data_IF_373692245869
#
_entry.id   IF_373692245869
#
_cell.length_a   1.000
_cell.length_b   1.000
_cell.length_c   1.000
_cell.angle_alpha   90.00
_cell.angle_beta   90.00
_cell.angle_gamma   90.00
#
_symmetry.space_group_name_H-M   'P 1'
#
loop_
_entity.id
_entity.type
_entity.pdbx_description
1 polymer ?
#
# COMPACT_ATOMS: atom_id res chain seq x y z
N UNK A 1 1.65 1.53 -12.21
CA UNK A 1 2.45 2.49 -10.94
C UNK A 1 2.98 2.71 -11.65
N UNK A 2 4.02 2.36 -12.80
CA UNK A 2 5.35 2.65 -13.08
C UNK A 2 5.01 4.33 -14.02
N UNK A 3 4.23 5.01 -13.54
CA UNK A 3 3.69 6.58 -14.07
C UNK A 3 3.33 6.45 -15.73
N UNK A 4 3.30 5.45 -16.17
CA UNK A 4 2.89 5.17 -17.75
C UNK A 4 0.99 5.48 -17.47
N UNK A 5 1.55 6.51 -18.70
CA UNK A 5 0.01 7.30 -18.40
C UNK A 5 -0.94 6.34 -19.82
N UNK A 6 -2.15 5.96 -20.02
CA UNK A 6 -3.16 5.72 -20.68
C UNK A 6 -4.29 6.26 -20.57
N UNK A 7 -4.56 7.24 -22.27
CA UNK A 7 -5.70 7.58 -22.09
C UNK A 7 -6.97 7.17 -22.68
N UNK A 8 -8.32 7.33 -21.81
CA UNK A 8 -9.18 6.21 -22.22
C UNK A 8 -10.44 7.37 -22.27
N UNK A 9 -11.23 7.41 -23.08
CA UNK A 9 -12.41 8.09 -23.40
C UNK A 9 -13.61 7.51 -22.60
N UNK A 10 -14.05 7.64 -21.68
CA UNK A 10 -14.87 7.59 -20.38
C UNK A 10 -16.21 8.45 -20.18
N UNK A 11 -17.35 7.94 -20.01
CA UNK A 11 -18.18 8.81 -19.14
C UNK A 11 -17.96 9.32 -17.93
N UNK A 12 -18.42 10.99 -17.53
CA UNK A 12 -18.14 10.67 -16.16
C UNK A 12 -18.89 9.97 -15.22
N UNK A 13 -19.97 9.11 -15.50
CA UNK A 13 -20.77 8.07 -14.65
C UNK A 13 -20.32 7.15 -14.84
N UNK A 14 -19.07 6.44 -15.53
CA UNK A 14 -19.05 5.03 -15.72
C UNK A 14 -18.59 4.51 -14.14
N UNK A 15 -18.79 3.57 -14.51
CA UNK A 15 -18.58 2.19 -13.20
C UNK A 15 -17.26 1.79 -13.37
N UNK A 16 -16.74 1.30 -11.87
CA UNK A 16 -15.28 1.21 -11.67
C UNK A 16 -14.76 -0.60 -12.82
N UNK A 17 -15.74 -1.46 -12.83
CA UNK A 17 -16.01 -2.27 -13.72
C UNK A 17 -15.79 -1.89 -15.42
N UNK A 18 -16.75 -1.51 -15.90
CA UNK A 18 -16.70 -0.47 -17.37
C UNK A 18 -15.57 -0.59 -17.38
N UNK A 19 -14.97 0.90 -17.10
CA UNK A 19 -13.61 1.61 -17.00
C UNK A 19 -12.53 0.44 -16.92
N UNK A 20 -12.71 -0.77 -15.97
CA UNK A 20 -11.24 -1.45 -16.37
C UNK A 20 -11.72 -2.53 -17.20
N UNK A 21 -12.73 -3.15 -17.08
CA UNK A 21 -12.71 -3.75 -18.77
C UNK A 21 -12.37 -2.59 -20.11
N UNK A 22 -12.75 -1.25 -20.55
CA UNK A 22 -12.42 -0.59 -21.04
C UNK A 22 -10.78 -0.82 -21.55
N UNK A 23 -10.60 -0.32 -20.30
CA UNK A 23 -8.82 -0.24 -20.26
C UNK A 23 -7.99 -1.75 -20.64
N UNK A 24 -8.83 -2.87 -20.14
CA UNK A 24 -8.03 -4.18 -20.47
C UNK A 24 -8.11 -4.72 -21.55
N UNK A 25 -8.91 -4.28 -22.57
CA UNK A 25 -9.13 -4.55 -24.19
C UNK A 25 -7.98 -3.37 -24.83
N UNK A 26 -7.93 -1.61 -24.21
CA UNK A 26 -7.22 -1.28 -24.44
C UNK A 26 -5.56 -1.61 -24.49
N UNK A 27 -5.05 -2.66 -23.58
CA UNK A 27 -4.04 -3.23 -23.25
C UNK A 27 -4.31 -4.50 -23.54
N UNK A 28 -4.73 -5.45 -24.34
CA UNK A 28 -5.29 -6.74 -24.87
C UNK A 28 -4.71 -7.43 -23.84
N UNK A 29 -5.53 -7.04 -22.50
CA UNK A 29 -5.56 -8.17 -21.20
C UNK A 29 -6.66 -9.36 -21.98
N UNK A 30 -6.15 -10.70 -21.50
CA UNK A 30 -6.80 -11.81 -21.77
C UNK A 30 -8.30 -11.75 -20.82
N UNK A 31 -9.49 -11.42 -21.50
CA UNK A 31 -10.53 -11.33 -20.30
C UNK A 31 -10.63 -11.99 -19.08
N UNK A 32 -10.32 -13.20 -19.12
CA UNK A 32 -10.43 -14.37 -18.01
C UNK A 32 -9.56 -13.87 -17.15
N UNK A 33 -8.36 -12.66 -17.06
CA UNK A 33 -7.22 -12.41 -16.36
C UNK A 33 -7.85 -10.90 -16.05
N UNK A 34 -8.84 -10.32 -16.07
CA UNK A 34 -9.26 -9.36 -15.87
C UNK A 34 -9.36 -9.03 -14.28
N UNK A 35 -10.36 -10.07 -13.99
CA UNK A 35 -11.11 -10.13 -12.71
C UNK A 35 -9.62 -10.22 -11.70
N UNK A 36 -8.23 -10.56 -12.00
CA UNK A 36 -7.05 -10.16 -10.88
C UNK A 36 -6.59 -8.86 -10.67
N UNK A 37 -7.16 -8.15 -11.71
CA UNK A 37 -6.81 -6.30 -11.19
C UNK A 37 -8.26 -5.48 -11.08
N UNK A 38 -7.74 -4.66 -10.40
CA UNK A 38 -8.42 -3.61 -10.29
C UNK A 38 -8.32 -2.37 -9.73
N UNK A 39 -9.24 -1.01 -10.69
CA UNK A 39 -8.88 0.40 -9.92
C UNK A 39 -8.77 0.61 -8.76
N UNK A 40 -7.69 1.24 -8.50
CA UNK A 40 -7.00 2.04 -7.19
C UNK A 40 -7.10 3.67 -7.40
N UNK A 41 -7.34 3.95 -6.12
CA UNK A 41 -7.30 5.22 -6.07
C UNK A 41 -6.16 5.81 -5.20
N UNK A 42 -5.49 6.38 -6.13
CA UNK A 42 -3.98 7.22 -5.41
C UNK A 42 -3.77 8.30 -5.01
N UNK A 43 -2.99 9.27 -4.08
CA UNK A 43 -2.66 10.53 -3.88
C UNK A 43 -1.11 10.68 -4.13
N UNK A 44 -0.99 11.51 -4.60
CA UNK A 44 0.39 11.89 -4.94
C UNK A 44 0.64 12.67 -3.82
N UNK A 45 1.64 12.93 -2.91
CA UNK A 45 2.03 13.40 -1.76
C UNK A 45 3.28 15.12 -2.42
N UNK A 46 2.78 15.70 -1.26
CA UNK A 46 3.97 16.95 -1.74
C UNK A 46 5.46 16.61 -1.68
N UNK A 47 5.74 15.45 -1.21
CA UNK A 47 7.29 15.06 -1.05
C UNK A 47 7.57 13.91 -2.11
N UNK A 48 6.27 14.04 -3.52
CA UNK A 48 6.42 12.67 -4.36
C UNK A 48 6.45 11.49 -4.01
N UNK A 49 5.81 11.26 -2.76
CA UNK A 49 5.54 9.68 -2.75
C UNK A 49 4.25 10.03 -2.76
N UNK A 50 3.77 8.36 -2.88
CA UNK A 50 2.35 8.20 -2.99
C UNK A 50 1.23 7.47 -2.50
N UNK A 51 0.67 7.87 -1.90
CA UNK A 51 -0.38 6.96 -0.68
C UNK A 51 -1.61 5.86 -1.87
N UNK A 52 -1.70 5.19 -1.30
CA UNK A 52 -2.87 4.29 -1.81
C UNK A 52 -4.28 4.83 -1.06
N UNK A 53 -4.84 4.87 -1.68
CA UNK A 53 -6.61 5.54 -1.02
C UNK A 53 -7.81 4.61 -0.71
N UNK A 54 -7.95 3.67 -1.67
CA UNK A 54 -8.56 3.00 -1.67
C UNK A 54 -9.04 2.14 -2.99
N UNK A 55 -9.30 0.96 -3.10
CA UNK A 55 -9.64 -0.13 -4.12
C UNK A 55 -11.29 0.60 -4.49
N UNK A 56 -11.59 1.21 -5.93
CA UNK A 56 -12.58 1.29 -6.34
C UNK A 56 -13.45 0.54 -6.48
N UNK A 57 -14.38 0.48 -5.96
CA UNK A 57 -15.48 -0.76 -6.24
C UNK A 57 -16.26 -0.68 -7.71
N UNK A 58 -17.29 -1.49 -7.66
CA UNK A 58 -17.96 -1.76 -9.37
C UNK A 58 -18.76 -0.23 -9.64
N UNK A 59 -19.66 -0.16 -8.56
CA UNK A 59 -20.44 0.86 -8.20
C UNK A 59 -20.01 2.26 -8.61
N UNK A 60 -18.15 2.31 -8.08
CA UNK A 60 -17.84 3.54 -8.17
C UNK A 60 -17.81 4.29 -9.51
N UNK A 61 -17.48 5.71 -9.70
CA UNK A 61 -17.28 6.41 -11.30
C UNK A 61 -16.11 6.82 -10.62
N UNK A 62 -15.15 5.79 -11.20
CA UNK A 62 -13.41 6.36 -11.37
C UNK A 62 -13.57 8.12 -11.59
N UNK A 63 -13.81 8.32 -12.79
CA UNK A 63 -13.70 10.10 -12.77
C UNK A 63 -14.35 11.14 -11.38
N UNK A 64 -15.19 10.66 -11.29
CA UNK A 64 -16.27 11.61 -9.89
C UNK A 64 -15.13 11.06 -8.92
N UNK A 65 -14.57 9.85 -8.56
CA UNK A 65 -13.84 9.54 -7.07
C UNK A 65 -12.47 10.19 -7.11
N UNK A 66 -11.74 10.49 -8.37
CA UNK A 66 -10.86 11.17 -8.52
C UNK A 66 -10.65 12.53 -8.19
N UNK A 67 -12.25 13.37 -8.73
CA UNK A 67 -12.42 14.85 -8.40
C UNK A 67 -13.40 15.26 -7.16
N UNK A 68 -13.53 14.17 -6.67
CA UNK A 68 -14.05 15.04 -5.38
C UNK A 68 -13.63 15.02 -4.27
N UNK A 69 -12.22 14.62 -4.19
CA UNK A 69 -11.23 14.81 -3.35
C UNK A 69 -10.06 15.61 -3.32
N UNK A 70 -9.76 16.48 -2.10
CA UNK A 70 -8.95 17.99 -2.76
C UNK A 70 -7.05 16.92 -2.79
N UNK A 71 -6.80 17.67 -3.71
CA UNK A 71 -5.28 16.79 -3.53
C UNK A 71 -5.32 16.24 -4.98
N UNK A 72 -4.16 15.93 -5.17
CA UNK A 72 -3.56 15.49 -6.51
C UNK A 72 -3.62 14.04 -6.94
N UNK A 73 -4.99 13.65 -6.96
CA UNK A 73 -5.08 12.44 -7.35
C UNK A 73 -5.27 11.77 -8.78
N UNK A 74 -5.52 10.26 -8.71
CA UNK A 74 -4.90 9.76 -9.77
C UNK A 74 -5.86 8.18 -9.55
N UNK A 75 -6.05 7.57 -10.86
CA UNK A 75 -6.74 6.08 -10.81
C UNK A 75 -5.31 5.60 -11.63
N UNK A 76 -5.40 4.43 -11.22
CA UNK A 76 -4.23 3.47 -11.74
C UNK A 76 -4.57 1.68 -11.20
N UNK A 77 -4.35 0.88 -12.53
CA UNK A 77 -4.51 -0.43 -12.63
C UNK A 77 -3.25 -0.77 -11.64
N UNK A 78 -3.77 -2.20 -10.82
CA UNK A 78 -3.20 -2.80 -9.62
C UNK A 78 -3.28 -3.94 -9.63
N UNK A 79 -2.39 -5.10 -9.28
CA UNK A 79 -2.96 -6.76 -9.10
C UNK A 79 -4.01 -6.71 -7.86
N UNK A 80 -5.46 -7.25 -7.48
CA UNK A 80 -6.18 -7.26 -6.71
C UNK A 80 -6.71 -9.05 -6.13
N UNK A 81 -5.07 -9.21 -5.79
CA UNK A 81 -5.17 -11.10 -4.91
C UNK A 81 -4.28 -10.81 -3.90
N UNK A 82 -4.09 -11.84 -2.69
CA UNK A 82 -2.84 -11.93 -2.18
C UNK A 82 -2.02 -13.58 -2.36
N UNK A 83 -2.84 -14.16 -3.26
CA UNK A 83 -2.13 -15.31 -3.24
C UNK A 83 -1.50 -15.47 -4.13
N UNK A 84 -0.09 -15.68 -4.08
CA UNK A 84 1.11 -15.90 -5.01
C UNK A 84 0.73 -17.25 -5.96
N UNK A 85 0.01 -18.17 -5.81
CA UNK A 85 -0.20 -19.54 -6.93
C UNK A 85 -0.72 -18.54 -8.44
N UNK A 86 -1.68 -17.73 -7.55
CA UNK A 86 -2.38 -16.75 -8.97
C UNK A 86 -1.74 -16.18 -10.14
N UNK A 87 -0.29 -15.70 -9.25
CA UNK A 87 0.44 -14.73 -10.20
C UNK A 87 1.37 -15.61 -11.10
N UNK A 88 1.46 -17.07 -10.95
CA UNK A 88 2.76 -18.29 -11.50
C UNK A 88 1.25 -18.32 -12.43
N UNK A 89 -0.05 -18.12 -13.07
CA UNK A 89 -0.67 -18.50 -13.67
C UNK A 89 -0.71 -17.84 -14.43
N UNK A 90 -0.78 -16.00 -13.95
CA UNK A 90 -1.18 -15.04 -14.43
C UNK A 90 0.12 -15.05 -15.76
N UNK A 91 1.99 -15.20 -14.47
CA UNK A 91 2.91 -15.23 -15.54
C UNK A 91 3.12 -15.72 -17.16
N UNK A 92 2.51 -16.46 -17.41
CA UNK A 92 2.18 -17.04 -18.49
C UNK A 92 1.49 -16.47 -19.92
N UNK A 93 0.60 -15.35 -19.31
CA UNK A 93 0.57 -14.39 -20.15
C UNK A 93 0.72 -12.76 -20.23
N UNK A 94 1.49 -12.44 -21.76
CA UNK A 94 2.53 -12.23 -21.72
C UNK A 94 2.17 -10.51 -21.14
N UNK A 95 1.00 -10.23 -21.10
CA UNK A 95 0.37 -8.95 -20.87
C UNK A 95 0.24 -8.91 -19.30
N UNK A 96 0.07 -9.51 -18.68
CA UNK A 96 -0.27 -9.85 -16.80
C UNK A 96 1.35 -10.32 -16.47
N UNK A 97 1.83 -10.83 -17.24
CA UNK A 97 3.38 -10.90 -16.98
C UNK A 97 3.78 -9.60 -16.83
N UNK A 98 3.95 -8.33 -17.60
CA UNK A 98 4.46 -6.99 -17.98
C UNK A 98 3.48 -6.27 -16.62
N UNK A 99 2.25 -6.41 -16.87
CA UNK A 99 1.83 -5.89 -15.31
C UNK A 99 1.83 -5.73 -14.15
N UNK A 100 2.11 -7.68 -13.85
CA UNK A 100 2.37 -8.14 -12.41
C UNK A 100 4.09 -7.64 -12.48
N UNK A 101 4.87 -7.49 -13.71
CA UNK A 101 6.66 -7.06 -13.99
C UNK A 101 6.66 -5.76 -13.19
N UNK A 102 5.62 -4.88 -13.57
CA UNK A 102 5.78 -3.19 -13.92
C UNK A 102 5.33 -2.99 -12.28
N UNK A 103 4.64 -3.34 -11.61
CA UNK A 103 3.70 -3.33 -10.46
C UNK A 103 5.58 -3.49 -9.18
N UNK A 104 6.06 -4.66 -9.53
CA UNK A 104 7.31 -5.09 -8.71
C UNK A 104 7.78 -3.98 -8.91
N UNK A 105 8.67 -3.58 -10.11
CA UNK A 105 9.79 -2.76 -10.17
C UNK A 105 9.44 -1.66 -9.28
N UNK A 106 8.11 -0.96 -9.36
CA UNK A 106 7.77 0.30 -8.43
C UNK A 106 7.87 0.23 -7.05
N UNK A 107 7.26 -1.49 -6.48
CA UNK A 107 7.41 -1.52 -5.24
C UNK A 107 8.73 -1.97 -4.79
N UNK A 108 9.95 -2.19 -5.16
CA UNK A 108 11.15 -2.23 -4.84
C UNK A 108 11.89 -1.09 -4.89
N UNK A 109 11.36 -0.09 -5.63
CA UNK A 109 11.54 1.46 -6.26
C UNK A 109 11.42 2.09 -5.00
N UNK A 110 10.02 2.08 -4.64
CA UNK A 110 9.77 2.80 -3.46
C UNK A 110 10.08 2.08 -2.03
N UNK A 111 10.91 0.97 -1.63
CA UNK A 111 10.92 0.17 -0.16
C UNK A 111 9.76 -0.31 0.09
N UNK A 112 8.94 -0.30 -1.01
CA UNK A 112 7.83 -1.08 -0.41
C UNK A 112 7.95 -3.30 -0.08
N UNK A 113 8.93 -3.39 -1.01
CA UNK A 113 9.67 -4.67 -0.66
C UNK A 113 10.92 -4.38 -0.54
N UNK A 114 11.41 -4.83 0.83
CA UNK A 114 13.04 -4.66 1.13
C UNK A 114 14.29 -5.65 0.88
N UNK A 115 14.76 -4.77 0.19
CA UNK A 115 15.72 -5.62 -0.75
C UNK A 115 17.20 -4.96 0.10
N UNK A 116 18.29 -5.85 -0.07
CA UNK A 116 19.89 -5.71 0.16
C UNK A 116 20.60 -4.94 -0.74
N UNK A 117 21.70 -4.19 -0.91
CA UNK A 117 22.24 -3.75 -2.19
C UNK A 117 22.64 -4.85 -3.19
N UNK A 118 22.95 -5.52 -2.86
CA UNK A 118 23.23 -7.08 -3.45
C UNK A 118 22.33 -7.61 -4.52
N UNK A 119 20.95 -7.76 -3.46
CA UNK A 119 20.11 -8.43 -4.19
C UNK A 119 19.30 -7.00 -5.34
N UNK A 120 19.29 -5.69 -4.90
CA UNK A 120 18.79 -4.50 -5.63
C UNK A 120 20.17 -4.72 -7.19
N UNK A 121 21.15 -4.55 -7.16
CA UNK A 121 22.05 -5.19 -8.56
C UNK A 121 21.72 -5.71 -8.94
N UNK A 122 20.98 -7.42 -8.15
CA UNK A 122 20.86 -8.51 -9.51
C UNK A 122 19.36 -8.30 -9.84
N UNK A 123 18.24 -7.35 -9.51
CA UNK A 123 17.44 -7.33 -10.06
C UNK A 123 17.62 -5.84 -10.92
N UNK A 124 18.19 -5.31 -10.29
CA UNK A 124 19.20 -4.03 -11.79
C UNK A 124 19.51 -4.83 -13.22
N UNK A 125 20.22 -5.77 -13.02
CA UNK A 125 20.82 -6.76 -14.17
C UNK A 125 19.64 -7.62 -14.67
N UNK A 126 18.55 -7.98 -14.22
CA UNK A 126 17.50 -8.57 -14.81
C UNK A 126 16.78 -7.57 -15.51
N UNK A 127 16.38 -6.31 -15.00
CA UNK A 127 15.43 -5.21 -15.41
C UNK A 127 16.34 -4.97 -16.77
N UNK A 128 17.82 -4.49 -16.96
CA UNK A 128 18.35 -4.01 -18.03
C UNK A 128 18.34 -5.48 -19.26
N UNK A 129 18.33 -6.28 -18.75
CA UNK A 129 17.99 -7.56 -19.40
C UNK A 129 16.81 -7.78 -20.20
N UNK A 130 16.14 -7.65 -19.57
CA UNK A 130 14.41 -7.78 -19.94
C UNK A 130 14.45 -9.17 -19.45
N UNK A 131 14.70 -9.68 -18.53
CA UNK A 131 14.67 -10.79 -18.01
C UNK A 131 13.24 -11.00 -16.80
N UNK A 132 11.96 -10.60 -17.49
CA UNK A 132 10.98 -10.63 -16.39
C UNK A 132 10.29 -11.44 -15.28
N UNK A 133 10.69 -12.82 -15.84
CA UNK A 133 10.01 -13.41 -15.37
C UNK A 133 10.98 -14.44 -13.83
N UNK A 134 12.23 -13.77 -14.00
CA UNK A 134 13.64 -14.11 -13.46
C UNK A 134 13.65 -12.81 -12.04
N UNK A 135 13.20 -11.79 -12.68
CA UNK A 135 12.98 -10.88 -11.88
C UNK A 135 11.85 -11.05 -11.10
N UNK A 136 10.34 -11.43 -11.07
CA UNK A 136 9.62 -11.67 -10.32
C UNK A 136 9.76 -12.94 -9.80
N UNK A 137 10.49 -13.98 -9.82
CA UNK A 137 10.59 -15.07 -9.02
C UNK A 137 12.27 -14.70 -8.04
N UNK A 138 12.70 -13.54 -8.53
CA UNK A 138 13.54 -13.42 -7.38
C UNK A 138 13.01 -12.43 -6.60
N UNK A 139 12.32 -11.62 -6.75
CA UNK A 139 11.52 -10.33 -6.36
C UNK A 139 10.36 -11.20 -5.04
N UNK A 140 9.70 -12.23 -5.17
CA UNK A 140 8.76 -13.03 -4.52
C UNK A 140 9.45 -13.62 -3.39
N UNK A 141 10.94 -14.13 -3.52
CA UNK A 141 11.57 -14.17 -2.72
C UNK A 141 11.91 -13.05 -1.32
N UNK A 142 11.62 -12.20 -1.53
CA UNK A 142 12.07 -10.75 -0.50
C UNK A 142 10.99 -10.65 0.33
N UNK A 143 11.28 -9.99 1.49
CA UNK A 143 10.80 -9.63 2.51
C UNK A 143 9.63 -8.62 1.75
N UNK A 144 7.70 -8.81 2.32
CA UNK A 144 7.07 -8.21 2.12
C UNK A 144 6.41 -8.03 0.26
N UNK A 145 7.07 -8.88 -0.41
CA UNK A 145 6.72 -9.04 -1.53
C UNK A 145 5.46 -9.33 -1.30
N UNK A 146 4.00 -8.55 -2.01
CA UNK A 146 2.59 -8.55 -2.80
C UNK A 146 2.11 -8.27 -0.75
N UNK A 147 2.64 -7.67 -0.27
CA UNK A 147 2.11 -6.87 0.43
C UNK A 147 1.52 -4.62 -0.04
N UNK A 148 0.74 -4.53 0.53
CA UNK A 148 0.33 -2.92 0.35
C UNK A 148 0.66 -2.44 1.39
N UNK A 149 1.61 -1.58 1.21
CA UNK A 149 2.27 -0.94 2.39
C UNK A 149 1.06 0.83 2.22
N UNK A 150 0.74 1.02 3.62
CA UNK A 150 0.32 2.46 4.02
C UNK A 150 1.25 3.25 4.70
N UNK A 151 0.57 4.64 4.25
CA UNK A 151 0.79 5.88 4.82
C UNK A 151 2.04 5.24 6.34
N UNK A 152 3.01 6.10 6.31
CA UNK A 152 3.16 6.03 7.96
C UNK A 152 1.93 6.96 8.50
N UNK A 153 1.53 6.44 10.00
CA UNK A 153 0.31 6.37 11.19
C UNK A 153 0.98 6.38 12.75
N UNK A 154 -0.01 6.31 13.32
CA UNK A 154 0.55 5.95 14.81
C UNK A 154 -0.35 4.96 15.60
N UNK A 155 0.46 4.44 16.23
CA UNK A 155 -0.10 2.94 17.00
C UNK A 155 -0.21 2.85 18.57
N UNK A 156 -0.89 1.97 18.98
CA UNK A 156 -0.50 1.59 20.23
C UNK A 156 -0.02 0.36 20.42
N UNK A 157 1.33 0.27 19.72
CA UNK A 157 1.92 -1.05 19.33
C UNK A 157 3.47 -0.62 19.34
N UNK A 158 4.57 -1.12 20.12
CA UNK A 158 4.24 -1.69 21.74
C UNK A 158 4.33 -0.84 22.77
N UNK A 159 3.83 0.02 22.28
CA UNK A 159 3.39 1.22 23.57
C UNK A 159 2.24 2.32 22.91
N UNK A 160 1.76 3.34 23.60
CA UNK A 160 0.81 4.39 22.95
C UNK A 160 2.14 5.09 22.31
N UNK A 161 1.22 5.74 21.57
CA UNK A 161 1.63 6.86 20.13
C UNK A 161 3.67 6.64 19.96
N UNK A 162 3.10 5.24 19.24
CA UNK A 162 4.32 4.85 18.24
C UNK A 162 4.31 5.27 16.80
N UNK A 163 5.21 5.71 16.05
CA UNK A 163 5.06 5.76 14.93
C UNK A 163 5.48 4.77 14.50
N UNK A 164 4.48 4.33 13.09
CA UNK A 164 4.68 3.09 12.67
C UNK A 164 4.36 3.06 11.18
N UNK A 165 5.12 2.52 10.62
CA UNK A 165 5.05 1.90 8.76
C UNK A 165 3.88 0.36 8.68
N UNK A 166 2.51 0.34 8.31
CA UNK A 166 1.74 -0.49 8.06
C UNK A 166 2.09 -1.29 6.68
N UNK A 167 2.27 -2.37 6.86
CA UNK A 167 1.89 -3.43 5.55
C UNK A 167 0.64 -4.52 5.81
N UNK A 168 0.21 -4.75 4.65
CA UNK A 168 -1.17 -5.70 4.66
C UNK A 168 -0.44 -6.72 3.58
N UNK A 169 -0.58 -7.73 3.95
CA UNK A 169 -0.47 -9.11 2.76
C UNK A 169 0.13 -10.35 3.72
N UNK A 170 0.07 -11.47 3.23
CA UNK A 170 0.26 -12.79 3.53
C UNK A 170 -0.38 -13.36 4.97
N UNK A 171 -2.01 -12.97 4.54
CA UNK A 171 -2.84 -13.09 5.94
C UNK A 171 -2.53 -12.47 7.43
N UNK A 172 -1.76 -11.05 7.31
CA UNK A 172 -1.08 -10.67 8.39
C UNK A 172 -1.13 -8.86 8.01
N UNK A 173 -1.31 -8.42 9.09
CA UNK A 173 -0.83 -6.65 9.50
C UNK A 173 0.53 -6.97 10.16
N UNK A 174 1.34 -6.29 9.15
CA UNK A 174 2.94 -6.24 9.87
C UNK A 174 2.85 -4.48 10.48
N UNK A 175 3.70 -4.21 10.98
CA UNK A 175 4.10 -3.14 12.09
C UNK A 175 5.30 -3.37 12.27
N UNK A 176 5.80 -2.02 11.41
CA UNK A 176 7.41 -1.79 11.43
C UNK A 176 7.33 -0.58 12.41
N UNK A 177 8.10 -0.49 13.04
CA UNK A 177 7.59 0.87 14.46
C UNK A 177 9.20 0.96 14.67
N UNK A 178 9.39 2.62 14.36
CA UNK A 178 10.90 3.68 14.83
C UNK A 178 10.62 3.39 16.64
N UNK A 179 11.37 2.90 17.06
CA UNK A 179 12.10 3.17 18.25
C UNK A 179 13.37 4.31 18.76
N UNK A 180 13.09 5.19 19.25
CA UNK A 180 14.04 6.01 19.45
C UNK A 180 14.85 5.17 20.77
N UNK A 181 16.07 5.03 20.43
CA UNK A 181 17.14 4.76 21.82
C UNK A 181 17.51 5.90 22.63
N UNK A 182 17.36 5.75 24.25
CA UNK A 182 17.23 6.61 25.44
C UNK A 182 18.48 7.55 25.29
N UNK A 183 19.23 6.78 25.03
CA UNK A 183 20.74 6.97 24.84
C UNK A 183 21.68 8.27 24.25
N UNK A 184 20.52 8.76 23.19
CA UNK A 184 21.27 9.54 22.00
C UNK A 184 20.89 10.69 22.01
N UNK A 185 20.95 11.34 23.27
CA UNK A 185 20.72 12.75 24.02
C UNK A 185 21.83 13.10 24.47
N UNK A 186 22.97 12.09 25.29
CA UNK A 186 24.12 12.36 25.64
C UNK A 186 25.24 12.39 24.84
N UNK A 187 25.20 12.52 23.80
CA UNK A 187 26.58 12.22 22.23
C UNK A 187 26.20 13.14 20.84
N UNK A 188 26.42 14.09 20.84
CA UNK A 188 26.72 14.80 19.59
C UNK A 188 27.63 14.09 18.26
N UNK A 189 27.21 12.69 17.72
CA UNK A 189 27.73 12.24 16.70
C UNK A 189 26.32 11.92 16.46
N UNK A 190 26.37 11.86 14.99
CA UNK A 190 24.98 12.44 13.77
C UNK A 190 25.04 11.04 13.29
N UNK A 191 24.72 9.78 14.35
CA UNK A 191 24.30 8.14 13.86
C UNK A 191 23.28 7.94 14.99
N UNK A 192 22.18 8.53 14.74
CA UNK A 192 20.82 7.70 15.12
C UNK A 192 20.20 6.56 15.11
N UNK A 193 20.94 5.80 16.08
CA UNK A 193 20.83 4.28 14.91
C UNK A 193 19.06 4.21 15.45
N UNK A 194 18.19 4.42 14.60
CA UNK A 194 16.97 3.94 14.66
C UNK A 194 16.55 2.41 14.72
N UNK A 195 16.32 2.04 15.87
CA UNK A 195 16.49 0.65 15.99
C UNK A 195 14.58 0.56 15.81
N UNK A 196 14.68 -0.78 14.55
CA UNK A 196 13.43 -1.30 13.87
C UNK A 196 12.97 -1.98 14.63
N UNK A 197 11.73 -2.47 15.28
CA UNK A 197 10.98 -2.75 15.93
C UNK A 197 9.61 -3.90 14.86
N UNK A 198 9.62 -4.77 15.33
CA UNK A 198 8.38 -5.46 14.17
C UNK A 198 7.37 -6.13 15.23
N UNK A 199 5.71 -6.15 14.47
CA UNK A 199 4.90 -6.46 15.33
C UNK A 199 4.10 -7.51 14.24
N UNK A 200 4.09 -8.80 14.01
CA UNK A 200 3.12 -9.35 13.01
C UNK A 200 1.46 -9.68 13.48
N UNK A 201 0.76 -9.19 12.85
CA UNK A 201 -0.61 -9.68 13.22
C UNK A 201 -1.34 -10.49 12.63
N UNK A 202 -1.98 -11.58 12.48
CA UNK A 202 -2.52 -12.49 11.90
C UNK A 202 -4.25 -12.42 11.81
N UNK A 203 -4.57 -12.26 10.86
CA UNK A 203 -5.28 -11.80 10.35
C UNK A 203 -6.91 -13.12 10.99
N UNK A 204 -6.41 -14.19 10.93
CA UNK A 204 -7.23 -15.60 11.44
C UNK A 204 -7.15 -15.68 13.34
N UNK A 205 -5.96 -14.23 14.31
CA UNK A 205 -6.01 -14.01 15.11
C UNK A 205 -7.02 -12.53 15.54
N UNK A 206 -7.53 -12.28 14.27
CA UNK A 206 -8.07 -10.95 14.23
C UNK A 206 -9.58 -11.18 14.83
N UNK A 207 -10.22 -11.14 16.03
CA UNK A 207 -11.60 -11.31 15.99
C UNK A 207 -12.53 -10.59 15.54
N UNK A 208 -12.48 -9.42 15.12
CA UNK A 208 -13.61 -8.21 14.48
C UNK A 208 -12.21 -6.90 14.54
N UNK A 209 -12.63 -5.97 13.55
CA UNK A 209 -12.00 -4.87 13.30
C UNK A 209 -13.02 -3.48 12.88
N UNK A 210 -12.34 -2.75 13.46
CA UNK A 210 -13.04 -1.34 13.22
C UNK A 210 -12.72 -0.05 13.04
N UNK A 211 -13.52 0.85 11.80
CA UNK A 211 -13.42 1.48 11.59
C UNK A 211 -13.56 2.76 12.33
N UNK A 212 -13.08 3.95 13.05
CA UNK A 212 -13.61 5.11 13.81
C UNK A 212 -13.20 6.12 13.26
N UNK A 213 -14.27 7.48 12.83
CA UNK A 213 -14.02 8.66 12.69
C UNK A 213 -14.33 10.13 14.16
N UNK A 214 -12.87 9.93 14.29
CA UNK A 214 -12.91 11.09 16.15
C UNK A 214 -12.79 12.45 15.15
N UNK A 215 -13.78 13.37 15.70
CA UNK A 215 -14.15 14.35 15.44
C UNK A 215 -12.82 15.19 16.11
N UNK A 216 -12.36 15.79 15.71
CA UNK A 216 -11.74 17.03 16.32
C UNK A 216 -12.34 17.68 17.12
N UNK A 217 -12.77 17.82 18.71
CA UNK A 217 -13.27 19.03 19.40
C UNK A 217 -12.37 20.31 19.00
N UNK A 218 -13.28 21.21 18.58
CA UNK A 218 -13.04 22.44 18.45
C UNK A 218 -11.97 23.18 19.13
N UNK A 219 -11.16 23.08 19.75
CA UNK A 219 -9.86 23.57 20.46
C UNK A 219 -10.01 25.16 20.12
N UNK A 220 -11.05 25.97 20.50
CA UNK A 220 -10.39 27.63 21.15
C UNK A 220 -9.85 28.21 20.09
N UNK A 221 -11.02 29.29 19.49
CA UNK A 221 -10.43 30.70 18.56
C UNK A 221 -9.10 31.13 19.67
N UNK A 222 -8.24 30.94 18.22
CA UNK A 222 -6.57 31.84 19.01
C UNK A 222 -6.05 31.64 17.91
N UNK A 223 -5.89 32.70 17.44
CA UNK A 223 -5.15 33.68 16.04
C UNK A 223 -4.48 32.58 15.02
N UNK A 224 -5.06 33.31 14.06
CA UNK A 224 -5.40 33.52 12.61
C UNK A 224 -4.96 31.90 11.63
N UNK A 225 -5.80 31.91 10.39
CA UNK A 225 -6.60 30.92 10.09
C UNK A 225 -4.74 30.02 9.49
N UNK A 226 -5.49 28.64 9.73
CA UNK A 226 -4.39 28.01 8.61
C UNK A 226 -5.01 26.31 8.74
N UNK A 227 -5.82 25.79 8.25
CA UNK A 227 -5.98 24.34 7.87
C UNK A 227 -6.47 23.89 9.03
N UNK A 228 -8.12 23.77 8.71
CA UNK A 228 -8.86 22.65 9.24
C UNK A 228 -8.07 21.38 9.66
N UNK A 229 -7.78 20.68 10.42
CA UNK A 229 -7.11 19.25 10.51
C UNK A 229 -8.39 18.77 10.01
N UNK A 230 -8.06 17.55 8.97
CA UNK A 230 -9.00 16.77 8.49
C UNK A 230 -10.24 15.81 9.29
N UNK A 231 -10.98 14.82 9.37
CA UNK A 231 -11.17 14.35 10.02
C UNK A 231 -10.15 12.89 10.57
N UNK A 232 -10.42 12.69 12.01
CA UNK A 232 -8.79 11.46 12.39
C UNK A 232 -9.31 10.18 12.25
N UNK A 233 -9.07 9.64 11.51
CA UNK A 233 -9.10 8.21 11.37
C UNK A 233 -8.99 7.31 12.46
N UNK A 234 -9.45 5.96 12.97
CA UNK A 234 -8.87 4.87 13.57
C UNK A 234 -8.71 3.38 12.72
N UNK A 235 -8.52 2.78 12.72
CA UNK A 235 -8.35 1.08 12.45
C UNK A 235 -8.36 1.00 13.93
N UNK A 236 -9.25 0.24 14.64
CA UNK A 236 -9.04 -0.82 15.73
C UNK A 236 -9.11 -2.49 15.00
N UNK A 237 -8.72 -3.55 15.79
CA UNK A 237 -8.90 -4.11 15.91
C UNK A 237 -8.65 -5.44 16.86
N UNK A 238 -9.55 -6.80 17.34
CA UNK A 238 -9.34 -7.63 18.94
C UNK A 238 -8.47 -8.43 18.19
N UNK A 239 -7.22 -8.53 18.99
CA UNK A 239 -6.35 -9.75 18.66
C UNK A 239 -6.00 -10.78 20.10
N UNK A 240 -6.30 -12.28 19.56
CA UNK A 240 -6.32 -12.83 20.39
C UNK A 240 -4.28 -12.98 20.70
N UNK A 241 -4.35 -12.64 21.73
CA UNK A 241 -2.63 -12.51 22.34
C UNK A 241 -2.18 -13.72 23.11
N UNK A 242 -3.37 -14.47 23.64
CA UNK A 242 -3.14 -16.10 24.37
C UNK A 242 -4.25 -16.57 24.15
N UNK A 243 -4.93 -17.92 24.52
CA UNK A 243 -5.79 -18.52 24.96
C UNK A 243 -6.57 -17.85 25.37
N UNK A 244 -7.82 -17.57 25.06
CA UNK A 244 -9.61 -16.77 25.47
C UNK A 244 -8.51 -15.13 26.19
N UNK A 245 -7.76 -14.90 25.49
CA UNK A 245 -7.28 -12.95 25.66
C UNK A 245 -7.08 -12.51 24.70
N UNK A 246 -8.11 -11.79 24.96
CA UNK A 246 -7.93 -10.47 23.61
C UNK A 246 -7.22 -9.40 24.03
N UNK A 247 -6.97 -8.49 22.80
CA UNK A 247 -6.01 -7.49 23.33
C UNK A 247 -6.80 -6.37 22.25
N UNK A 248 -7.12 -5.18 22.36
CA UNK A 248 -7.54 -4.42 21.56
C UNK A 248 -6.29 -3.48 20.88
N UNK A 249 -6.06 -3.23 19.74
CA UNK A 249 -4.98 -2.77 19.11
C UNK A 249 -5.41 -1.63 18.13
N UNK A 250 -4.99 -0.46 18.25
CA UNK A 250 -5.53 0.96 17.70
C UNK A 250 -3.82 1.35 16.56
#
# INVERSE_FOLDING_TARGET
MNGQKIGLEVLTSDPSDEVLENLSQKLHLAPEFVKFFSLFLIRKEEDGEISVIKKLENYESPYISMKSLPGLHRVVLRKNFWDLSIETMLAEDRVALNLLYTQAIWEVERGWILTSNDIRNKLSSLQSRGEKREYLELAKGLKYYGFMQFGECWCDYPQKGMRVLIGAGNKELNFRVRLQTPDASSSSSSDSSETLSEGSFRVTRMRCWRITTLHAEEESEALGGIIRPGPRLELSFEYLMAKDRYVLRK
#
